data_IF_997728241687
#
_entry.id   IF_997728241687
#
_cell.length_a   1.000
_cell.length_b   1.000
_cell.length_c   1.000
_cell.angle_alpha   90.00
_cell.angle_beta   90.00
_cell.angle_gamma   90.00
#
_symmetry.space_group_name_H-M   'P 1'
#
loop_
_entity.id
_entity.type
_entity.pdbx_description
1 polymer ?
#
# COMPACT_ATOMS: atom_id res chain seq x y z
N UNK A 1 2.74 9.48 -35.25
CA UNK A 1 3.35 9.15 -33.76
C UNK A 1 2.59 9.94 -33.08
N UNK A 2 2.72 11.61 -33.26
CA UNK A 2 2.11 12.28 -32.34
C UNK A 2 0.38 12.91 -32.95
N UNK A 3 0.06 12.01 -33.35
CA UNK A 3 -1.30 12.91 -33.71
C UNK A 3 -1.98 11.38 -32.92
N UNK A 4 -1.93 10.44 -32.90
CA UNK A 4 -2.14 9.04 -32.88
C UNK A 4 -2.40 9.03 -31.38
N UNK A 5 -1.38 9.23 -30.59
CA UNK A 5 -1.56 9.36 -28.73
C UNK A 5 -2.74 10.59 -28.51
N UNK A 6 -2.79 11.65 -28.99
CA UNK A 6 -3.60 12.77 -29.10
C UNK A 6 -4.97 12.50 -29.30
N UNK A 7 -5.21 11.40 -30.48
CA UNK A 7 -6.82 10.80 -30.92
C UNK A 7 -6.85 9.88 -29.50
N UNK A 8 -5.94 9.22 -28.93
CA UNK A 8 -6.15 8.17 -28.23
C UNK A 8 -6.70 8.96 -26.96
N UNK A 9 -5.98 9.49 -26.43
CA UNK A 9 -6.39 10.74 -25.01
C UNK A 9 -7.26 10.84 -25.62
N UNK A 10 -7.89 11.72 -26.54
CA UNK A 10 -9.36 12.21 -26.64
C UNK A 10 -10.99 11.28 -26.40
N UNK A 11 -10.10 10.13 -27.66
CA UNK A 11 -11.04 8.95 -27.57
C UNK A 11 -11.62 7.99 -25.95
N UNK A 12 -9.95 8.81 -25.60
CA UNK A 12 -10.41 7.77 -23.79
C UNK A 12 -11.10 8.60 -23.01
N UNK A 13 -10.50 10.19 -22.65
CA UNK A 13 -11.42 11.11 -22.30
C UNK A 13 -13.02 11.27 -22.58
N UNK A 14 -13.12 11.06 -23.82
CA UNK A 14 -14.73 11.64 -24.64
C UNK A 14 -15.70 9.98 -24.13
N UNK A 15 -15.05 8.66 -24.03
CA UNK A 15 -15.75 7.79 -23.72
C UNK A 15 -15.90 7.55 -22.15
N UNK A 16 -14.74 7.98 -21.57
CA UNK A 16 -15.07 7.82 -20.18
C UNK A 16 -15.64 8.92 -19.45
N UNK A 17 -15.51 10.37 -20.16
CA UNK A 17 -17.08 11.11 -19.79
C UNK A 17 -18.46 10.72 -20.03
N UNK A 18 -18.72 10.09 -21.31
CA UNK A 18 -19.69 9.77 -21.40
C UNK A 18 -20.55 8.54 -20.79
N UNK A 19 -19.79 7.50 -19.88
CA UNK A 19 -19.78 6.61 -18.76
C UNK A 19 -19.86 7.07 -17.32
N UNK A 20 -19.31 8.79 -17.47
CA UNK A 20 -18.98 9.28 -15.86
C UNK A 20 -20.35 9.14 -14.91
N UNK A 21 -21.63 9.72 -15.84
CA UNK A 21 -22.70 9.60 -15.84
C UNK A 21 -23.83 9.17 -16.18
N UNK A 22 -23.45 7.69 -16.79
CA UNK A 22 -24.71 6.41 -16.57
C UNK A 22 -24.09 5.70 -15.69
N UNK A 23 -25.10 5.26 -14.45
CA UNK A 23 -24.49 4.10 -13.40
C UNK A 23 -24.15 2.73 -14.08
N UNK A 24 -23.73 2.88 -14.97
CA UNK A 24 -23.39 1.28 -15.65
C UNK A 24 -21.54 1.25 -15.58
N UNK A 25 -21.42 1.45 -14.50
CA UNK A 25 -20.94 0.13 -13.59
C UNK A 25 -21.15 -1.10 -13.28
N UNK A 26 -22.19 -1.62 -14.34
CA UNK A 26 -22.89 -3.12 -13.81
C UNK A 26 -21.50 -3.64 -13.67
N UNK A 27 -21.16 -4.19 -12.07
CA UNK A 27 -20.94 -4.90 -11.29
C UNK A 27 -21.69 -6.19 -12.09
N UNK A 28 -21.55 -7.33 -12.77
CA UNK A 28 -22.32 -8.32 -13.08
C UNK A 28 -22.57 -8.78 -11.77
N UNK A 29 -24.03 -8.81 -11.69
CA UNK A 29 -24.36 -9.73 -10.64
C UNK A 29 -23.24 -10.72 -10.15
N UNK A 30 -21.88 -11.06 -9.40
CA UNK A 30 -21.75 -12.52 -9.02
C UNK A 30 -23.08 -12.30 -7.65
N UNK A 31 -23.32 -13.81 -8.26
CA UNK A 31 -24.48 -14.32 -7.12
C UNK A 31 -24.20 -13.46 -5.53
N UNK A 32 -25.05 -13.01 -4.59
CA UNK A 32 -24.31 -12.58 -3.65
C UNK A 32 -23.93 -13.46 -2.73
N UNK A 33 -24.44 -14.77 -2.91
CA UNK A 33 -24.35 -16.17 -2.38
C UNK A 33 -22.73 -16.07 -2.02
N UNK A 34 -21.90 -15.81 -3.41
CA UNK A 34 -20.46 -15.52 -3.16
C UNK A 34 -19.36 -15.02 -2.33
N UNK A 35 -20.24 -13.83 -1.94
CA UNK A 35 -19.65 -13.11 -1.09
C UNK A 35 -19.75 -13.46 0.49
N UNK A 36 -20.85 -14.29 0.51
CA UNK A 36 -21.02 -15.56 2.05
C UNK A 36 -20.19 -16.61 2.27
N UNK A 37 -20.18 -17.12 0.27
CA UNK A 37 -19.04 -18.49 0.89
C UNK A 37 -17.28 -18.15 1.10
N UNK A 38 -16.75 -18.67 1.59
CA UNK A 38 -15.39 -18.13 1.99
C UNK A 38 -14.57 -19.66 1.72
N UNK A 39 -13.13 -19.39 1.55
CA UNK A 39 -12.03 -20.42 1.51
C UNK A 39 -11.24 -20.41 2.90
N UNK A 40 -10.40 -21.23 2.89
CA UNK A 40 -9.43 -20.96 3.80
C UNK A 40 -7.65 -21.65 3.80
N UNK A 41 -6.62 -20.91 3.79
CA UNK A 41 -5.65 -21.80 3.20
C UNK A 41 -4.85 -20.60 4.50
N UNK A 42 -3.04 -21.46 4.15
CA UNK A 42 -2.33 -20.94 5.31
C UNK A 42 -0.81 -20.05 4.52
N UNK A 43 -0.40 -19.01 4.75
CA UNK A 43 0.66 -18.67 4.49
C UNK A 43 1.65 -18.77 5.23
N UNK A 44 2.92 -19.86 5.37
CA UNK A 44 3.46 -19.63 5.73
C UNK A 44 4.83 -18.85 6.16
N UNK A 45 5.45 -18.02 7.46
CA UNK A 45 6.81 -17.72 7.44
C UNK A 45 7.89 -18.05 8.33
N UNK A 46 8.74 -17.68 8.15
CA UNK A 46 9.92 -18.24 8.95
C UNK A 46 9.93 -17.61 10.73
N UNK A 47 10.21 -18.32 11.54
CA UNK A 47 10.43 -16.97 12.53
C UNK A 47 11.71 -16.66 13.07
N UNK A 48 11.78 -15.90 13.82
CA UNK A 48 10.84 -15.04 15.09
C UNK A 48 9.78 -14.09 13.74
N UNK A 49 8.25 -14.04 14.55
CA UNK A 49 7.41 -13.36 14.26
C UNK A 49 6.57 -12.38 14.94
N UNK A 50 6.67 -11.01 14.86
CA UNK A 50 5.99 -10.52 15.85
C UNK A 50 4.83 -10.09 15.43
N UNK A 51 3.49 -10.78 15.02
CA UNK A 51 2.11 -10.54 15.30
C UNK A 51 1.45 -9.28 15.89
N UNK A 52 1.30 -9.19 16.79
CA UNK A 52 1.17 -8.03 17.84
C UNK A 52 2.17 -6.78 17.46
N UNK A 53 3.23 -6.71 16.93
CA UNK A 53 3.59 -5.66 16.44
C UNK A 53 3.38 -5.12 14.89
N UNK A 54 3.14 -6.36 14.35
CA UNK A 54 2.49 -6.43 12.72
C UNK A 54 0.86 -5.21 12.98
N UNK A 55 -0.15 -5.99 13.80
CA UNK A 55 -1.46 -5.57 14.15
C UNK A 55 -1.06 -4.46 14.65
N UNK A 56 -0.36 -3.93 15.67
CA UNK A 56 -0.16 -2.44 16.20
C UNK A 56 0.28 -1.38 14.87
N UNK A 57 1.20 -1.77 14.27
CA UNK A 57 1.14 -0.66 12.96
C UNK A 57 0.02 -0.54 12.60
N UNK A 58 -0.45 -1.42 11.41
CA UNK A 58 -1.69 -1.56 10.97
C UNK A 58 -3.12 -0.65 11.76
N UNK A 59 -3.11 -1.23 12.97
CA UNK A 59 -4.44 -0.96 13.68
C UNK A 59 -4.43 0.81 13.66
N UNK A 60 -3.21 1.60 13.97
CA UNK A 60 -3.18 2.59 14.31
C UNK A 60 -3.61 3.47 12.90
N UNK A 61 -3.29 2.53 11.54
CA UNK A 61 -3.79 3.07 9.88
C UNK A 61 -4.95 2.57 9.83
N UNK A 62 -5.58 1.76 10.23
CA UNK A 62 -6.75 0.84 9.30
C UNK A 62 -7.70 2.04 8.87
N UNK A 63 -8.16 1.97 7.21
CA UNK A 63 -8.91 3.40 6.82
C UNK A 63 -11.07 2.82 7.53
N UNK A 64 -11.36 3.19 8.35
CA UNK A 64 -12.42 3.52 8.31
C UNK A 64 -13.41 2.66 7.34
N UNK A 65 -14.00 1.17 7.33
CA UNK A 65 -14.91 0.82 6.01
C UNK A 65 -13.91 0.02 5.41
N UNK A 66 -13.11 -0.06 5.18
CA UNK A 66 -11.85 -0.86 4.03
C UNK A 66 -10.72 -1.77 4.91
N UNK A 67 -10.31 -1.29 6.38
CA UNK A 67 -9.63 -2.32 6.88
C UNK A 67 -10.05 -2.07 8.24
N UNK A 68 -9.92 -3.27 9.25
CA UNK A 68 -10.02 -3.45 10.49
C UNK A 68 -9.34 -4.14 11.26
N UNK A 69 -8.53 -3.94 12.28
CA UNK A 69 -7.98 -4.49 13.03
C UNK A 69 -8.27 -4.68 14.60
N UNK A 70 -8.81 -5.78 14.62
CA UNK A 70 -9.81 -6.19 16.28
C UNK A 70 -9.60 -7.65 16.44
N UNK A 71 -9.46 -7.97 17.87
CA UNK A 71 -9.39 -9.67 18.21
C UNK A 71 -8.39 -10.19 17.65
N UNK A 72 -6.91 -9.95 17.61
CA UNK A 72 -5.45 -10.07 17.06
C UNK A 72 -5.91 -10.94 15.61
N UNK A 73 -6.89 -10.14 14.91
CA UNK A 73 -6.93 -10.51 13.08
C UNK A 73 -7.00 -8.95 12.41
N UNK A 74 -6.50 -9.42 11.45
CA UNK A 74 -6.61 -8.05 10.29
C UNK A 74 -7.75 -8.74 9.34
N UNK A 75 -8.69 -7.54 9.06
CA UNK A 75 -9.15 -7.58 7.77
C UNK A 75 -9.55 -6.63 6.88
N UNK A 76 -10.14 -6.75 5.98
CA UNK A 76 -9.92 -5.83 4.52
C UNK A 76 -11.63 -6.36 3.81
N UNK A 77 -11.95 -5.23 2.89
CA UNK A 77 -12.13 -4.85 1.53
C UNK A 77 -11.37 -5.17 0.51
N UNK A 78 -11.30 -6.02 -0.57
CA UNK A 78 -10.49 -5.77 -1.48
C UNK A 78 -11.37 -5.76 -2.65
N UNK A 79 -10.76 -4.64 -3.80
CA UNK A 79 -10.92 -4.64 -5.30
C UNK A 79 -9.74 -5.13 -6.02
N UNK A 80 -10.50 -5.40 -6.70
CA UNK A 80 -8.78 -6.18 -8.07
C UNK A 80 -9.17 -5.78 -9.25
N UNK A 81 -8.69 -5.41 -10.13
CA UNK A 81 -9.05 -6.09 -11.89
C UNK A 81 -8.23 -7.26 -12.25
N UNK A 82 -9.42 -8.21 -12.80
CA UNK A 82 -9.10 -9.48 -13.32
C UNK A 82 -7.98 -9.62 -14.53
N UNK A 83 -6.72 -10.36 -14.43
CA UNK A 83 -6.19 -9.57 -15.20
C UNK A 83 -5.79 -10.46 -16.58
N UNK A 84 -6.96 -11.10 -16.48
CA UNK A 84 -6.88 -11.80 -18.05
C UNK A 84 -8.34 -11.20 -18.84
N UNK A 85 -9.91 -10.56 -17.99
CA UNK A 85 -10.44 -9.82 -18.42
C UNK A 85 -10.70 -8.84 -18.30
N UNK A 86 -10.09 -8.27 -17.78
CA UNK A 86 -10.04 -6.45 -17.30
C UNK A 86 -11.33 -6.24 -15.95
N UNK A 87 -12.12 -7.65 -15.89
CA UNK A 87 -13.57 -7.03 -14.93
C UNK A 87 -12.85 -6.52 -13.45
N UNK A 88 -13.82 -5.92 -13.00
CA UNK A 88 -13.69 -5.41 -10.84
C UNK A 88 -13.59 -7.11 -10.73
N UNK A 89 -12.91 -7.44 -9.75
CA UNK A 89 -13.11 -8.56 -8.88
C UNK A 89 -12.97 -8.35 -7.44
N UNK A 90 -14.12 -8.15 -6.62
CA UNK A 90 -14.20 -7.70 -5.38
C UNK A 90 -14.84 -8.46 -4.40
N UNK A 91 -14.01 -8.35 -2.44
CA UNK A 91 -14.58 -9.54 -2.12
C UNK A 91 -13.76 -9.14 -0.72
N UNK A 92 -14.03 -9.87 0.60
CA UNK A 92 -13.52 -9.39 1.86
C UNK A 92 -12.26 -10.47 2.23
N UNK A 93 -11.79 -10.55 3.10
CA UNK A 93 -10.14 -11.17 3.47
C UNK A 93 -10.01 -11.20 5.07
N UNK A 94 -10.03 -11.80 5.85
CA UNK A 94 -9.40 -12.14 7.47
C UNK A 94 -8.22 -12.78 7.36
N UNK A 95 -7.15 -12.28 8.07
CA UNK A 95 -6.06 -12.91 8.78
C UNK A 95 -5.31 -12.89 9.79
N UNK A 96 -5.53 -14.29 10.31
CA UNK A 96 -4.96 -14.56 11.93
C UNK A 96 -3.85 -15.31 12.05
N UNK A 97 -2.85 -15.05 13.09
CA UNK A 97 -1.55 -15.51 13.23
C UNK A 97 -1.98 -17.13 13.74
N UNK A 98 -1.51 -18.60 13.41
CA UNK A 98 -1.13 -19.82 13.69
C UNK A 98 -0.10 -19.78 14.46
N UNK A 99 0.01 -19.78 15.52
CA UNK A 99 1.53 -20.02 16.24
C UNK A 99 1.93 -21.52 16.03
N UNK A 100 1.41 -22.62 16.26
CA UNK A 100 1.15 -24.38 16.06
C UNK A 100 2.25 -24.08 15.00
N UNK A 101 1.78 -23.73 13.90
CA UNK A 101 2.18 -23.94 12.02
C UNK A 101 3.10 -22.62 12.01
N UNK A 102 3.53 -21.70 12.56
CA UNK A 102 4.01 -20.42 11.94
C UNK A 102 3.77 -19.99 10.88
N UNK A 103 2.10 -19.96 10.63
CA UNK A 103 1.61 -19.14 9.46
C UNK A 103 0.43 -18.05 10.03
N UNK A 104 0.01 -17.28 9.03
CA UNK A 104 -0.94 -16.86 8.72
C UNK A 104 -2.07 -17.47 8.05
N UNK A 105 -3.13 -18.06 8.91
CA UNK A 105 -4.63 -18.07 8.15
C UNK A 105 -5.38 -17.56 7.77
N UNK A 106 -5.03 -17.63 6.37
CA UNK A 106 -6.45 -16.40 5.39
C UNK A 106 -7.67 -17.48 5.63
N UNK A 107 -9.01 -16.49 5.37
CA UNK A 107 -10.18 -16.38 4.76
C UNK A 107 -10.99 -15.53 3.90
N UNK A 108 -10.96 -15.81 2.98
CA UNK A 108 -11.58 -14.64 2.12
C UNK A 108 -12.76 -15.18 1.40
N UNK A 109 -13.65 -14.55 0.83
CA UNK A 109 -14.59 -14.97 -0.25
C UNK A 109 -14.37 -15.28 -1.24
N UNK A 110 -15.22 -16.39 -1.80
CA UNK A 110 -14.98 -17.05 -2.60
C UNK A 110 -14.88 -16.40 -4.26
N UNK A 111 -15.48 -15.49 -4.11
CA UNK A 111 -15.70 -14.04 -5.15
C UNK A 111 -14.33 -13.48 -5.74
N UNK A 112 -12.85 -13.93 -4.50
CA UNK A 112 -11.76 -13.56 -4.79
C UNK A 112 -11.19 -14.67 -5.48
N UNK A 113 -11.27 -15.89 -5.85
CA UNK A 113 -11.15 -17.07 -6.49
C UNK A 113 -10.10 -16.52 -7.74
N UNK A 114 -10.88 -15.84 -8.42
CA UNK A 114 -10.30 -15.69 -9.76
C UNK A 114 -9.13 -14.78 -9.79
N UNK A 115 -8.77 -14.07 -8.63
CA UNK A 115 -7.60 -13.36 -8.64
C UNK A 115 -6.78 -14.01 -7.07
N UNK A 116 -6.76 -15.25 -7.16
CA UNK A 116 -5.99 -16.10 -5.65
C UNK A 116 -4.37 -15.84 -6.42
N UNK A 117 -3.44 -16.32 -7.21
CA UNK A 117 -2.29 -15.81 -7.27
C UNK A 117 -2.08 -14.19 -5.83
N UNK A 118 -2.68 -13.47 -7.00
CA UNK A 118 -2.45 -11.70 -6.74
C UNK A 118 -2.35 -11.79 -5.66
N UNK A 119 -3.64 -12.24 -4.48
CA UNK A 119 -4.31 -12.10 -3.52
C UNK A 119 -2.88 -12.30 -2.86
N UNK A 120 -2.52 -13.71 -3.02
CA UNK A 120 -1.29 -14.37 -2.17
C UNK A 120 0.10 -13.38 -2.19
N UNK A 121 0.72 -13.03 -3.44
CA UNK A 121 1.32 -11.99 -3.27
C UNK A 121 1.21 -10.90 -2.93
N UNK A 122 0.08 -10.09 -2.83
CA UNK A 122 -0.05 -9.15 -2.08
C UNK A 122 -0.04 -9.41 -0.46
N UNK A 123 -0.53 -10.15 0.25
CA UNK A 123 -0.81 -10.84 1.67
C UNK A 123 0.59 -11.40 1.97
N UNK A 124 1.30 -11.77 1.08
CA UNK A 124 3.30 -12.14 1.51
C UNK A 124 3.89 -10.64 1.93
N UNK A 125 3.44 -9.69 0.79
CA UNK A 125 3.88 -8.27 0.79
C UNK A 125 4.13 -7.83 2.25
N UNK A 126 2.27 -7.44 2.04
CA UNK A 126 1.41 -6.95 3.15
C UNK A 126 2.39 -7.37 4.89
N UNK A 127 2.27 -8.81 4.96
CA UNK A 127 2.59 -9.08 5.89
C UNK A 127 4.24 -9.26 6.39
N UNK A 128 5.07 -8.88 4.88
CA UNK A 128 6.82 -9.28 4.55
C UNK A 128 7.11 -10.61 5.12
N UNK A 129 6.03 -11.68 4.20
CA UNK A 129 6.93 -13.09 4.81
C UNK A 129 7.64 -14.11 4.17
N UNK A 130 8.27 -13.15 3.58
CA UNK A 130 9.33 -13.87 2.73
C UNK A 130 11.03 -13.88 2.69
N UNK A 131 10.85 -12.81 3.89
CA UNK A 131 12.11 -12.04 4.37
C UNK A 131 12.70 -13.03 5.35
N UNK A 132 13.60 -14.08 5.37
CA UNK A 132 14.74 -14.60 6.66
C UNK A 132 15.02 -13.56 7.57
N UNK A 133 14.56 -13.57 8.72
CA UNK A 133 14.67 -12.62 9.89
C UNK A 133 16.17 -12.81 10.26
N UNK A 134 17.06 -14.19 9.86
CA UNK A 134 18.26 -13.67 10.31
C UNK A 134 19.47 -13.02 9.36
N UNK A 135 18.82 -13.13 8.61
CA UNK A 135 19.79 -11.50 7.50
C UNK A 135 19.43 -10.57 7.93
N UNK A 136 18.04 -10.08 8.71
CA UNK A 136 18.26 -8.93 9.31
C UNK A 136 18.92 -8.50 10.45
N UNK A 137 18.59 -9.75 11.48
CA UNK A 137 19.63 -9.57 12.69
C UNK A 137 21.47 -9.57 12.61
N UNK A 138 21.52 -10.44 11.28
CA UNK A 138 23.53 -10.78 10.92
C UNK A 138 23.63 -8.87 10.07
N UNK A 139 22.65 -8.54 9.36
CA UNK A 139 22.79 -7.14 8.68
C UNK A 139 22.91 -5.91 9.44
N UNK A 140 21.88 -5.94 10.28
CA UNK A 140 21.70 -4.81 10.94
C UNK A 140 22.82 -4.83 12.38
N UNK A 141 22.84 -5.83 12.99
CA UNK A 141 23.88 -6.35 14.03
C UNK A 141 23.79 -5.08 15.29
N UNK A 142 22.70 -4.46 15.86
CA UNK A 142 22.65 -3.55 16.49
C UNK A 142 21.60 -3.85 17.85
N UNK A 143 22.25 -3.27 19.09
CA UNK A 143 21.45 -3.87 20.09
C UNK A 143 20.06 -3.41 20.35
N UNK A 144 19.75 -2.19 19.33
CA UNK A 144 18.14 -2.21 19.43
C UNK A 144 17.26 -3.02 18.15
N UNK A 145 17.99 -4.10 17.54
CA UNK A 145 17.25 -4.36 16.52
C UNK A 145 16.29 -5.63 17.63
N UNK A 146 15.21 -5.87 17.15
CA UNK A 146 13.95 -7.01 17.70
C UNK A 146 13.73 -7.65 16.61
N UNK A 147 14.37 -9.33 17.44
CA UNK A 147 14.05 -9.92 16.45
C UNK A 147 12.96 -10.30 16.41
N UNK A 148 12.35 -10.58 15.19
CA UNK A 148 11.25 -10.99 14.61
C UNK A 148 10.44 -9.57 13.93
N UNK A 149 10.41 -8.48 13.78
CA UNK A 149 10.13 -7.17 13.80
C UNK A 149 10.16 -7.44 12.17
N UNK A 150 9.32 -6.81 11.75
CA UNK A 150 9.29 -6.99 9.93
C UNK A 150 8.92 -5.67 9.86
N UNK A 151 8.93 -5.57 7.76
CA UNK A 151 8.38 -4.28 7.33
C UNK A 151 7.03 -4.47 7.08
N UNK A 152 6.06 -3.84 7.68
CA UNK A 152 4.51 -3.72 7.11
C UNK A 152 4.77 -3.36 5.53
N UNK A 153 4.17 -3.84 4.64
CA UNK A 153 3.89 -3.59 3.37
C UNK A 153 2.75 -2.72 2.94
N UNK A 154 2.52 -3.24 1.97
CA UNK A 154 1.05 -2.40 1.45
C UNK A 154 0.00 -3.30 0.61
N UNK A 155 -1.24 -3.84 0.69
CA UNK A 155 -2.32 -4.30 -0.03
C UNK A 155 -1.96 -3.65 -1.75
N UNK A 156 -2.54 -2.90 -1.66
CA UNK A 156 -2.55 -1.78 -2.76
C UNK A 156 -1.50 -0.42 -2.68
N UNK A 157 -0.75 -0.59 -3.71
CA UNK A 157 -0.04 0.72 -3.94
C UNK A 157 -0.53 1.91 -4.24
N UNK A 158 -1.22 2.02 -4.70
CA UNK A 158 -2.39 3.94 -4.58
C UNK A 158 -2.95 3.95 -3.44
N UNK A 159 -3.42 2.68 -3.19
CA UNK A 159 -4.18 3.66 -1.44
C UNK A 159 -3.05 4.01 -0.48
N UNK A 160 -1.90 2.87 -0.61
CA UNK A 160 -0.83 3.81 0.37
C UNK A 160 -0.32 4.73 -0.18
N UNK A 161 -0.10 4.94 -1.29
CA UNK A 161 0.04 6.48 -2.11
C UNK A 161 -0.66 7.58 -1.33
N UNK A 162 -1.80 7.59 -1.79
CA UNK A 162 -2.88 8.29 -1.37
C UNK A 162 -2.49 8.63 0.07
N UNK A 163 -2.46 7.45 1.31
CA UNK A 163 -2.56 7.79 2.66
C UNK A 163 -1.38 8.47 2.82
N UNK A 164 -0.36 8.23 1.82
CA UNK A 164 1.38 8.74 2.64
C UNK A 164 1.19 10.09 1.99
N UNK A 165 0.41 10.64 1.03
CA UNK A 165 -0.05 11.90 0.51
C UNK A 165 -0.95 12.61 1.89
N UNK A 166 -1.79 12.34 2.01
CA UNK A 166 -2.62 12.95 2.85
C UNK A 166 -2.04 12.93 4.66
N UNK A 167 -0.96 12.10 4.84
CA UNK A 167 -0.31 12.08 5.68
C UNK A 167 0.71 12.83 6.24
N UNK A 168 1.12 13.62 4.87
CA UNK A 168 2.32 14.66 5.04
C UNK A 168 1.81 15.46 6.23
N UNK A 169 3.22 16.02 6.66
CA UNK A 169 2.60 17.03 7.79
C UNK A 169 1.60 17.24 8.69
N UNK A 170 1.17 16.26 8.96
CA UNK A 170 -0.10 15.33 10.38
C UNK A 170 0.18 14.42 11.07
N UNK A 171 -0.49 14.44 11.66
CA UNK A 171 -0.18 13.25 12.77
C UNK A 171 -0.94 11.90 12.00
N UNK A 172 -0.74 10.73 12.45
CA UNK A 172 -1.58 9.44 11.86
C UNK A 172 -2.72 9.53 12.15
N UNK A 173 -3.13 10.01 13.17
CA UNK A 173 -4.76 9.49 13.62
C UNK A 173 -5.64 11.18 12.42
N UNK A 174 -4.92 11.81 12.51
CA UNK A 174 -5.39 12.71 11.87
C UNK A 174 -5.62 12.33 9.84
N UNK A 175 -4.73 12.02 9.66
CA UNK A 175 -4.40 11.42 8.24
C UNK A 175 -5.55 10.09 8.33
N UNK A 176 -5.73 9.11 9.58
CA UNK A 176 -6.67 7.82 9.00
C UNK A 176 -8.05 8.71 9.21
N UNK A 177 -8.36 9.45 9.97
CA UNK A 177 -9.33 10.83 10.20
C UNK A 177 -10.16 10.99 8.51
N UNK A 178 -8.98 11.70 7.71
CA UNK A 178 -9.05 11.90 6.30
C UNK A 178 -9.21 11.33 5.04
N UNK A 179 -8.43 10.17 5.14
CA UNK A 179 -8.72 8.90 4.48
C UNK A 179 -10.19 8.14 5.14
N UNK A 180 -10.52 8.17 6.16
CA UNK A 180 -12.11 7.28 6.31
C UNK A 180 -13.24 8.40 5.45
N UNK A 181 -12.95 9.65 5.63
CA UNK A 181 -13.84 10.68 5.14
C UNK A 181 -13.43 10.59 3.59
N UNK A 182 -12.78 10.35 2.96
CA UNK A 182 -12.17 10.43 1.02
C UNK A 182 -13.19 8.83 0.87
N UNK A 183 -12.45 8.05 1.45
CA UNK A 183 -13.41 6.93 0.76
C UNK A 183 -14.88 6.40 1.08
N UNK A 184 -15.31 7.36 2.40
CA UNK A 184 -16.74 6.83 2.14
C UNK A 184 -17.61 7.74 1.62
N UNK A 185 -16.77 8.99 1.04
CA UNK A 185 -17.65 9.99 -0.28
C UNK A 185 -16.93 9.39 -1.53
N UNK A 186 -16.05 8.89 -1.58
CA UNK A 186 -15.53 8.37 -3.03
C UNK A 186 -15.41 7.23 -3.33
N UNK A 187 -15.32 6.48 -2.16
CA UNK A 187 -15.23 4.88 -2.72
C UNK A 187 -16.83 3.92 -2.81
N UNK A 188 -16.60 2.23 -3.40
CA UNK A 188 -17.90 1.89 -3.32
C UNK A 188 -18.62 1.32 -2.16
N UNK A 189 -19.66 1.64 -2.24
CA UNK A 189 -20.32 0.49 -0.69
C UNK A 189 -20.45 -0.73 -1.16
N UNK A 190 -20.38 -1.43 -0.21
CA UNK A 190 -19.95 -2.55 -0.16
C UNK A 190 -19.90 -3.31 1.17
N UNK A 191 -21.45 -3.94 1.28
CA UNK A 191 -21.51 -5.12 2.25
C UNK A 191 -20.94 -6.57 2.51
N UNK A 192 -20.31 -6.49 3.82
CA UNK A 192 -19.67 -7.88 3.89
C UNK A 192 -20.22 -8.44 5.39
N UNK A 193 -19.91 -9.57 5.21
CA UNK A 193 -20.09 -10.39 6.81
C UNK A 193 -19.30 -9.86 7.89
N UNK A 194 -18.24 -8.90 7.76
CA UNK A 194 -17.97 -8.38 8.76
C UNK A 194 -17.96 -7.45 9.26
N UNK A 195 -18.42 -7.05 10.46
CA UNK A 195 -18.85 -5.37 10.93
C UNK A 195 -17.91 -4.78 10.54
N UNK A 196 -17.82 -3.41 10.39
CA UNK A 196 -17.33 -2.43 10.13
C UNK A 196 -16.17 -2.41 8.65
N UNK A 197 -16.79 -3.64 7.99
CA UNK A 197 -16.35 -3.49 6.50
C UNK A 197 -17.09 -3.71 5.46
N UNK A 198 -17.60 -1.84 5.22
CA UNK A 198 -18.23 -1.56 4.11
C UNK A 198 -18.54 -0.92 2.83
N UNK A 199 -17.33 -0.66 2.18
CA UNK A 199 -16.61 0.20 1.64
C UNK A 199 -15.44 -0.14 0.68
N UNK A 200 -15.35 -0.32 -0.13
CA UNK A 200 -14.49 -0.92 -1.34
C UNK A 200 -13.42 0.64 -1.16
N UNK A 201 -11.98 0.66 -1.54
CA UNK A 201 -11.21 1.83 -1.60
C UNK A 201 -11.41 2.48 -2.97
N UNK A 202 -11.62 3.40 -3.47
CA UNK A 202 -11.65 4.49 -4.44
C UNK A 202 -10.75 3.81 -5.43
N UNK A 203 -10.77 3.42 -6.90
CA UNK A 203 -9.82 3.07 -7.50
C UNK A 203 -9.23 4.59 -8.11
N UNK A 204 -8.24 4.42 -8.76
CA UNK A 204 -7.05 5.41 -9.72
C UNK A 204 -7.90 6.37 -10.76
N UNK A 205 -8.56 5.45 -11.45
CA UNK A 205 -9.50 6.12 -12.42
C UNK A 205 -10.61 6.98 -11.78
N UNK A 206 -11.26 6.65 -10.38
CA UNK A 206 -12.23 7.81 -10.03
C UNK A 206 -11.53 9.26 -9.70
N UNK A 207 -9.73 9.24 -9.35
CA UNK A 207 -9.58 10.50 -9.11
C UNK A 207 -9.18 11.00 -10.60
N UNK A 208 -8.45 10.24 -11.76
CA UNK A 208 -8.54 11.12 -13.18
C UNK A 208 -9.80 11.37 -13.70
N UNK A 209 -11.02 10.85 -13.17
CA UNK A 209 -12.36 11.35 -13.61
C UNK A 209 -12.60 12.95 -13.20
N UNK A 210 -11.82 12.77 -11.77
CA UNK A 210 -12.51 14.26 -10.87
C UNK A 210 -11.24 15.11 -11.75
N UNK A 211 -9.90 14.64 -11.73
CA UNK A 211 -8.94 16.36 -12.29
C UNK A 211 -9.39 16.48 -13.23
N UNK A 212 -10.44 15.87 -14.64
CA UNK A 212 -10.15 16.42 -15.52
C UNK A 212 -12.35 16.51 -15.83
N UNK A 213 -12.97 16.85 -14.71
CA UNK A 213 -14.50 17.03 -14.36
C UNK A 213 -14.21 18.82 -14.49
N UNK A 214 -15.53 19.16 -14.30
CA UNK A 214 -15.91 20.82 -14.43
C UNK A 214 -15.62 21.39 -13.48
N UNK A 215 -15.36 20.57 -12.29
CA UNK A 215 -15.35 21.44 -11.00
C UNK A 215 -13.70 20.78 -10.28
N UNK A 216 -12.98 21.61 -10.21
CA UNK A 216 -11.29 21.55 -9.44
C UNK A 216 -11.58 19.93 -8.49
N UNK A 217 -10.64 19.60 -8.68
CA UNK A 217 -10.76 18.23 -7.56
C UNK A 217 -10.13 18.72 -6.62
N UNK A 218 -9.41 20.47 -6.09
CA UNK A 218 -9.48 20.53 -4.78
C UNK A 218 -11.16 21.42 -3.82
N UNK A 219 -11.92 21.50 -4.58
CA UNK A 219 -12.92 21.86 -4.54
C UNK A 219 -14.25 20.18 -4.05
N UNK A 220 -13.65 19.80 -4.63
CA UNK A 220 -14.27 17.96 -4.45
C UNK A 220 -13.74 17.57 -3.10
N UNK A 221 -12.30 17.31 -2.83
CA UNK A 221 -11.45 17.08 -1.94
C UNK A 221 -11.40 18.15 -0.73
N UNK A 222 -11.55 19.06 -0.60
CA UNK A 222 -11.35 20.09 0.21
C UNK A 222 -12.44 20.05 1.60
N UNK A 223 -13.80 19.78 0.90
CA UNK A 223 -14.83 19.90 2.28
C UNK A 223 -13.94 18.29 3.07
N UNK A 224 -13.47 17.32 2.36
CA UNK A 224 -12.85 16.20 3.03
C UNK A 224 -12.05 16.36 3.85
N UNK A 225 -11.36 17.87 3.95
CA UNK A 225 -10.18 17.94 4.50
C UNK A 225 -8.47 18.11 4.09
N UNK A 226 -8.85 17.69 2.65
CA UNK A 226 -7.52 17.64 1.62
C UNK A 226 -7.64 18.93 1.07
N UNK A 227 -6.11 19.38 1.40
CA UNK A 227 -5.25 20.36 0.67
C UNK A 227 -5.37 20.42 -0.87
N UNK A 228 -5.91 21.76 -1.77
CA UNK A 228 -5.89 21.51 -2.96
C UNK A 228 -4.29 21.33 -3.64
N UNK A 229 -2.94 21.37 -3.06
CA UNK A 229 -1.80 21.21 -3.24
C UNK A 229 -1.89 19.21 -3.11
N UNK A 230 -2.66 18.56 -2.11
CA UNK A 230 -2.76 17.45 -2.19
C UNK A 230 -3.59 16.77 -3.01
N UNK A 231 -4.74 17.15 -2.78
CA UNK A 231 -5.46 16.66 -4.09
C UNK A 231 -5.53 16.83 -5.39
N UNK A 232 -4.31 18.23 -6.15
CA UNK A 232 -3.78 17.55 -7.20
C UNK A 232 -2.84 16.84 -7.22
N UNK A 233 -1.74 16.58 -5.80
CA UNK A 233 -1.17 15.54 -6.14
C UNK A 233 -1.28 13.84 -6.10
N UNK A 234 -2.79 13.52 -5.53
CA UNK A 234 -3.01 12.70 -5.81
C UNK A 234 -3.65 12.08 -7.36
N UNK A 235 -4.46 13.34 -8.08
CA UNK A 235 -4.97 13.25 -8.79
C UNK A 235 -3.68 12.81 -10.28
N UNK A 236 -2.96 13.50 -9.76
CA UNK A 236 -1.25 13.33 -10.72
C UNK A 236 -0.71 11.97 -10.43
N UNK A 237 -0.58 11.39 -8.92
CA UNK A 237 -0.40 10.19 -8.87
C UNK A 237 -1.26 9.10 -9.59
N UNK A 238 -2.61 8.92 -9.36
CA UNK A 238 -3.62 8.50 -10.14
C UNK A 238 -3.83 8.22 -11.78
N UNK A 239 -3.31 9.74 -12.09
CA UNK A 239 -2.99 9.70 -13.95
C UNK A 239 -1.76 8.73 -14.19
N UNK A 240 -0.55 9.00 -13.26
CA UNK A 240 0.17 8.19 -13.56
C UNK A 240 0.23 6.99 -13.55
N UNK A 241 -0.58 6.37 -12.80
CA UNK A 241 -0.86 4.58 -12.44
C UNK A 241 -1.70 4.44 -13.80
N UNK A 242 -2.88 5.33 -14.17
CA UNK A 242 -3.86 4.89 -15.26
C UNK A 242 -3.24 4.76 -16.71
N UNK A 243 -2.46 5.52 -16.94
CA UNK A 243 -1.64 5.58 -18.14
C UNK A 243 0.08 4.87 -18.48
N UNK A 244 0.49 4.18 -17.15
CA UNK A 244 1.33 3.06 -16.92
C UNK A 244 2.69 3.71 -17.37
N UNK A 245 2.23 5.21 -16.41
CA UNK A 245 4.13 5.46 -15.75
C UNK A 245 4.75 4.67 -15.13
N UNK A 246 3.69 4.57 -13.43
CA UNK A 246 4.55 4.24 -12.71
C UNK A 246 3.83 2.47 -12.41
N UNK A 247 4.13 1.90 -11.77
CA UNK A 247 3.82 0.98 -11.16
C UNK A 247 3.84 0.42 -9.49
N UNK A 248 3.05 0.65 -8.55
CA UNK A 248 3.22 0.61 -7.54
C UNK A 248 2.80 -0.28 -6.43
N UNK A 249 2.45 -1.93 -7.29
CA UNK A 249 1.83 -2.67 -6.64
C UNK A 249 2.72 -4.17 -7.75
N UNK A 250 4.69 -4.05 -7.77
CA UNK A 250 5.05 -5.04 -8.57
C UNK A 250 5.19 -6.62 -7.85
N UNK A 251 5.04 -7.48 -8.21
CA UNK A 251 5.69 -8.51 -8.06
C UNK A 251 6.59 -8.76 -7.08
N UNK A 252 5.99 -8.36 -5.54
CA UNK A 252 7.04 -8.65 -4.40
C UNK A 252 7.75 -10.02 -4.40
N UNK A 253 9.02 -10.24 -4.24
CA UNK A 253 9.73 -11.58 -3.93
C UNK A 253 10.50 -11.33 -3.04
N UNK A 254 10.39 -10.98 -2.02
CA UNK A 254 11.23 -10.80 -0.36
C UNK A 254 12.50 -11.67 -0.02
N UNK A 255 13.51 -11.54 0.44
CA UNK A 255 14.87 -12.03 0.93
C UNK A 255 14.59 -13.01 1.27
N UNK A 256 14.63 -13.72 0.47
CA UNK A 256 15.29 -15.43 1.08
C UNK A 256 16.37 -15.45 0.79
N UNK A 257 16.70 -16.38 1.90
CA UNK A 257 18.46 -17.16 1.72
C UNK A 257 19.21 -17.87 0.96
N UNK A 258 18.26 -18.19 -0.54
CA UNK A 258 18.43 -18.34 -1.21
C UNK A 258 18.10 -18.15 -2.90
N UNK A 259 17.65 -17.13 -2.51
CA UNK A 259 17.11 -16.60 -4.01
C UNK A 259 19.31 -16.07 -5.08
N UNK A 260 18.29 -15.99 -5.93
CA UNK A 260 19.62 -15.81 -7.02
C UNK A 260 20.18 -14.53 -6.83
N UNK A 261 20.54 -13.65 -6.16
CA UNK A 261 20.96 -12.33 -5.67
C UNK A 261 20.54 -11.15 -6.92
N UNK A 262 20.98 -11.49 -7.82
CA UNK A 262 20.13 -11.25 -8.95
C UNK A 262 18.54 -10.81 -9.21
N UNK A 263 17.33 -11.68 -8.86
CA UNK A 263 16.37 -11.45 -8.82
C UNK A 263 16.06 -10.41 -7.72
N UNK A 264 16.60 -10.37 -6.39
CA UNK A 264 16.23 -9.34 -5.70
C UNK A 264 17.00 -7.99 -5.97
N UNK A 265 17.93 -7.89 -6.54
CA UNK A 265 18.58 -6.79 -7.38
C UNK A 265 17.88 -6.40 -8.23
N UNK A 266 17.43 -7.29 -8.97
CA UNK A 266 16.55 -6.54 -10.21
C UNK A 266 15.09 -5.91 -9.20
N UNK A 267 14.31 -6.63 -8.40
CA UNK A 267 13.35 -5.92 -8.27
C UNK A 267 13.38 -4.42 -7.21
N UNK A 268 15.14 -4.50 -6.68
CA UNK A 268 15.48 -3.14 -6.14
C UNK A 268 15.57 -1.94 -7.11
N UNK A 269 16.38 -2.42 -8.16
CA UNK A 269 16.36 -1.50 -9.44
C UNK A 269 15.02 -1.19 -9.73
N UNK A 270 14.07 -1.70 -9.81
CA UNK A 270 12.51 -1.99 -10.80
C UNK A 270 11.86 -0.37 -9.44
N UNK A 271 12.15 -1.14 -8.00
CA UNK A 271 11.60 -0.01 -7.09
C UNK A 271 12.34 1.21 -7.37
N UNK A 272 13.59 1.76 -7.48
CA UNK A 272 14.44 2.78 -7.54
C UNK A 272 13.47 3.30 -8.74
N UNK A 273 13.26 2.63 -10.08
CA UNK A 273 13.03 3.43 -11.44
C UNK A 273 11.62 4.03 -11.15
N UNK A 274 10.85 3.17 -10.46
CA UNK A 274 9.73 3.92 -10.15
C UNK A 274 9.59 5.07 -9.02
N UNK A 275 9.98 4.84 -7.72
CA UNK A 275 10.27 5.75 -6.66
C UNK A 275 10.94 7.31 -7.55
N UNK A 276 12.33 7.46 -8.51
CA UNK A 276 12.44 8.31 -9.54
C UNK A 276 11.06 8.58 -10.02
N UNK A 277 10.23 8.07 -10.61
CA UNK A 277 8.56 8.56 -11.24
C UNK A 277 8.08 9.04 -10.33
N UNK A 278 7.98 8.59 -8.98
CA UNK A 278 7.23 9.26 -8.19
C UNK A 278 7.84 10.62 -7.88
N UNK A 279 9.14 10.78 -7.99
CA UNK A 279 9.76 12.13 -7.36
C UNK A 279 9.29 13.36 -8.51
N UNK A 280 8.85 13.01 -9.82
CA UNK A 280 8.51 14.03 -10.79
C UNK A 280 7.29 14.53 -10.21
N UNK A 281 6.38 13.79 -9.75
CA UNK A 281 5.24 14.04 -9.33
C UNK A 281 5.41 14.98 -8.12
N UNK A 282 4.35 16.35 -9.16
CA UNK A 282 4.74 17.59 -8.32
C UNK A 282 4.06 17.63 -6.58
N UNK A 283 4.66 18.01 -5.07
CA UNK A 283 4.09 17.07 -4.12
C UNK A 283 4.61 15.81 -3.33
N UNK A 284 5.25 15.34 -4.22
CA UNK A 284 5.94 14.22 -3.50
C UNK A 284 7.75 14.50 -3.32
N UNK A 285 7.70 14.63 -2.32
CA UNK A 285 9.50 14.97 -2.03
C UNK A 285 10.21 13.16 -1.66
N UNK A 286 11.33 13.31 -1.44
CA UNK A 286 12.07 12.62 -1.25
C UNK A 286 11.53 11.48 -0.26
N UNK A 287 10.93 11.90 1.02
CA UNK A 287 10.25 11.42 2.20
C UNK A 287 9.25 10.13 1.69
N UNK A 288 8.76 10.59 0.65
CA UNK A 288 7.40 10.49 0.18
C UNK A 288 7.67 8.99 -0.83
N UNK A 289 8.65 9.73 -1.43
CA UNK A 289 8.79 8.36 -2.35
C UNK A 289 9.65 7.37 -1.69
N UNK A 290 10.80 7.46 -0.94
CA UNK A 290 11.47 6.43 0.12
C UNK A 290 10.10 5.99 0.77
N UNK A 291 9.57 6.44 1.32
CA UNK A 291 7.97 5.67 2.04
C UNK A 291 7.12 5.22 1.10
N UNK A 292 6.87 4.93 0.41
CA UNK A 292 6.11 4.39 -0.76
C UNK A 292 7.31 3.17 -1.09
N UNK A 293 8.36 3.63 -1.37
CA UNK A 293 9.14 2.45 -2.15
C UNK A 293 9.45 1.76 -0.96
N UNK A 294 9.48 1.54 0.08
CA UNK A 294 9.62 0.66 1.68
C UNK A 294 8.39 0.10 1.61
N UNK A 295 7.04 0.85 1.27
CA UNK A 295 5.82 0.07 2.01
C UNK A 295 4.98 -0.34 0.78
N UNK A 296 5.18 0.41 -0.37
CA UNK A 296 4.36 -0.42 -1.80
C UNK A 296 5.06 -1.17 -2.88
N UNK A 297 6.29 -0.78 -2.91
CA UNK A 297 7.49 -1.43 -3.67
C UNK A 297 8.20 -2.52 -3.19
N UNK A 298 8.35 -2.77 -1.76
CA UNK A 298 8.59 -3.99 -0.84
C UNK A 298 10.56 -3.15 -0.97
N UNK A 299 10.57 -2.04 -1.25
CA UNK A 299 12.45 -1.83 -1.56
C UNK A 299 12.87 -1.97 -0.41
N UNK A 300 13.83 -2.57 0.10
CA UNK A 300 14.26 -3.33 1.62
C UNK A 300 15.20 -2.34 1.81
N UNK A 301 16.09 -1.18 1.38
CA UNK A 301 17.01 -0.06 1.13
C UNK A 301 16.56 1.50 1.60
N UNK A 302 15.32 1.61 1.78
CA UNK A 302 14.60 2.73 1.96
C UNK A 302 15.02 3.44 3.48
N UNK A 303 15.80 4.45 3.38
CA UNK A 303 15.94 5.27 4.54
C UNK A 303 15.93 6.99 4.65
N UNK A 304 14.98 7.16 6.03
CA UNK A 304 14.18 8.10 6.19
C UNK A 304 14.51 9.28 6.80
N UNK A 305 15.91 9.81 6.16
CA UNK A 305 16.35 10.58 7.03
C UNK A 305 15.75 12.23 7.60
N UNK A 306 14.88 12.62 7.11
CA UNK A 306 14.14 14.05 7.49
C UNK A 306 12.72 13.66 8.35
N UNK A 307 12.70 12.36 8.95
CA UNK A 307 11.67 11.74 9.24
C UNK A 307 11.95 12.03 11.05
N UNK A 308 10.60 12.62 11.63
CA UNK A 308 10.74 12.85 12.83
C UNK A 308 10.86 11.73 13.86
N UNK A 309 10.82 10.77 13.78
CA UNK A 309 10.86 9.30 14.39
C UNK A 309 12.35 9.06 14.14
N UNK A 310 12.51 8.53 13.14
CA UNK A 310 14.07 8.96 12.76
C UNK A 310 14.82 9.58 13.49
N UNK A 311 14.69 10.81 13.39
CA UNK A 311 15.74 11.95 14.10
C UNK A 311 15.42 11.98 15.54
N UNK A 312 14.49 11.35 16.08
CA UNK A 312 14.29 10.54 17.56
C UNK A 312 14.80 9.58 18.08
N UNK A 313 14.75 8.84 17.44
CA UNK A 313 15.90 7.43 17.65
C UNK A 313 17.12 7.63 17.54
N UNK A 314 18.05 8.89 16.99
CA UNK A 314 18.73 9.19 16.31
C UNK A 314 19.51 10.26 16.85
N UNK A 315 19.25 10.84 18.32
CA UNK A 315 19.57 11.77 18.27
C UNK A 315 21.30 12.59 18.38
N UNK A 316 21.82 11.87 18.55
CA UNK A 316 23.52 11.99 18.44
C UNK A 316 23.45 12.29 16.87
N UNK A 317 22.79 12.45 15.76
CA UNK A 317 23.21 12.50 14.14
C UNK A 317 22.24 13.67 13.90
N UNK A 318 22.62 15.00 14.40
CA UNK A 318 21.68 16.25 14.63
C UNK A 318 21.42 16.59 12.93
N UNK A 319 21.75 16.43 11.62
CA UNK A 319 21.47 16.30 10.46
C UNK A 319 20.88 14.84 9.70
N UNK A 320 20.00 15.33 8.53
CA UNK A 320 19.72 14.57 7.58
C UNK A 320 20.79 13.92 6.89
N UNK A 321 22.06 14.53 6.30
CA UNK A 321 23.40 13.98 5.97
C UNK A 321 24.15 13.46 6.94
N UNK A 322 23.66 13.58 8.25
CA UNK A 322 24.70 12.68 9.41
C UNK A 322 24.29 11.32 9.67
N UNK A 323 22.39 11.85 9.63
CA UNK A 323 21.85 10.36 9.84
C UNK A 323 21.69 9.35 8.62
N UNK A 324 21.51 10.23 7.51
CA UNK A 324 22.10 8.67 5.87
C UNK A 324 23.70 8.48 6.17
N UNK A 325 24.07 9.15 6.20
CA UNK A 325 25.86 8.75 6.30
C UNK A 325 26.34 7.43 7.40
N UNK A 326 25.39 7.93 9.01
CA UNK A 326 25.53 6.77 9.69
C UNK A 326 24.88 5.57 9.50
N UNK A 327 23.40 5.57 8.36
CA UNK A 327 22.48 4.48 8.04
C UNK A 327 23.34 3.80 6.94
N UNK A 328 24.48 3.94 6.61
CA UNK A 328 25.21 2.89 5.71
C UNK A 328 26.04 2.21 6.10
N UNK A 329 25.86 1.89 7.06
CA UNK A 329 26.36 0.32 7.05
C UNK A 329 25.23 -0.36 7.41
N UNK A 330 24.07 -0.49 7.30
CA UNK A 330 22.73 -1.33 7.42
C UNK A 330 22.28 -1.56 5.87
N UNK A 331 23.25 -0.88 4.69
CA UNK A 331 23.21 -1.24 3.27
C UNK A 331 22.89 -2.92 3.42
N UNK A 332 21.80 -3.59 2.42
CA UNK A 332 20.96 -3.02 1.71
C UNK A 332 19.61 -3.47 2.67
N UNK A 333 19.49 -3.32 3.96
CA UNK A 333 18.62 -3.28 4.26
C UNK A 333 18.14 -2.05 5.31
N UNK A 334 18.27 -0.91 5.12
CA UNK A 334 18.00 0.01 5.83
C UNK A 334 16.58 -0.09 5.69
N UNK A 335 15.52 -0.43 5.35
CA UNK A 335 14.27 -0.18 5.61
C UNK A 335 13.76 -0.61 6.90
N UNK A 336 14.57 -1.89 7.26
CA UNK A 336 14.33 -2.89 8.02
C UNK A 336 14.95 -2.50 9.44
N UNK A 337 16.23 -1.21 9.41
CA UNK A 337 16.37 -0.22 10.36
C UNK A 337 15.93 0.97 10.68
N UNK A 338 15.02 1.21 9.77
CA UNK A 338 13.98 2.65 9.80
C UNK A 338 12.40 1.86 10.80
N UNK A 339 12.04 0.50 10.60
CA UNK A 339 11.25 0.43 11.46
C UNK A 339 11.90 0.11 12.65
N UNK A 340 12.81 -0.54 12.73
CA UNK A 340 13.53 -1.12 14.13
C UNK A 340 13.97 -0.01 15.11
N UNK A 341 14.34 1.19 14.59
CA UNK A 341 14.53 2.67 15.07
C UNK A 341 13.01 3.25 15.37
N UNK A 342 12.41 3.48 14.82
CA UNK A 342 10.65 3.62 14.74
C UNK A 342 10.43 2.71 16.22
N UNK A 343 10.45 1.67 16.07
CA UNK A 343 10.53 0.65 17.60
C UNK A 343 10.76 0.95 19.01
N UNK A 344 11.86 1.73 19.07
CA UNK A 344 12.86 2.42 20.35
C UNK A 344 11.40 2.87 20.86
N UNK A 345 10.95 3.88 20.23
CA UNK A 345 10.23 5.02 20.68
C UNK A 345 8.45 4.52 21.01
N UNK A 346 8.32 3.32 20.89
CA UNK A 346 7.00 2.48 21.37
C UNK A 346 7.04 2.77 22.81
#
# INVERSE_FOLDING_TARGET
MRSETMQFKQRFIHTFKENLYKDTWFINSVDDSWYQQSIQFNLYYQPPYIWTAMLGYLSKRAIPGVEIVQDNYYARTVLLHNSTSGKPVKGWLQVKESTESNSLLIEMSSSLIPEWNTIIQKLRHLFDLEVNPEIINKTLNEDWVTKGLRVPGAFNGFELGVRAILGQQITVKAATTISGRLVHALGTPFKTKITGLDTLFPIPEKFVCLAHGDIPISDVLGPLGVTGRRSNTIAALAEALVIGEIQLNPIVQGVESILPFARHTAQMETAEVEMKQLLAIKGIGNWTAQYIGMRALGYTDSFLETDIGIKNAMPNYTTPKSRLAAAEKWHPLRSYAVVNLWNTLN
#
